data_IF_818527359418
#
_entry.id   IF_818527359418
#
_cell.length_a   1.000
_cell.length_b   1.000
_cell.length_c   1.000
_cell.angle_alpha   90.00
_cell.angle_beta   90.00
_cell.angle_gamma   90.00
#
_symmetry.space_group_name_H-M   'P 1'
#
loop_
_entity.id
_entity.type
_entity.pdbx_description
1 polymer ?
#
# COMPACT_ATOMS: atom_id res chain seq x y z
N UNK A 1 46.76 14.30 15.13
CA UNK A 1 47.66 14.04 14.96
C UNK A 1 48.94 13.10 15.70
N UNK A 2 48.90 12.20 15.56
CA UNK A 2 49.88 11.00 15.66
C UNK A 2 50.48 9.98 15.09
N UNK A 3 51.83 10.17 14.47
CA UNK A 3 52.20 9.51 13.26
C UNK A 3 53.10 8.28 13.86
N UNK A 4 52.75 7.56 13.94
CA UNK A 4 53.72 6.09 13.71
C UNK A 4 54.12 5.87 12.63
N UNK A 5 55.55 6.29 12.55
CA UNK A 5 56.59 5.48 11.74
C UNK A 5 56.88 4.20 12.26
N UNK A 6 56.52 3.19 11.76
CA UNK A 6 57.33 1.84 11.73
C UNK A 6 57.92 1.48 10.33
N UNK A 7 59.00 2.06 9.91
CA UNK A 7 59.25 1.88 8.92
C UNK A 7 60.76 0.47 9.23
N UNK A 8 60.51 -0.88 8.54
CA UNK A 8 61.34 -1.87 9.24
C UNK A 8 61.44 -2.45 7.91
N UNK A 9 62.33 -1.86 6.89
CA UNK A 9 62.95 -1.99 5.55
C UNK A 9 63.21 -3.39 5.26
N UNK A 10 62.63 -4.09 6.03
CA UNK A 10 63.63 -5.82 5.59
C UNK A 10 63.30 -6.19 4.01
N UNK A 11 64.31 -5.22 3.50
CA UNK A 11 64.81 -6.01 1.98
C UNK A 11 65.66 -7.15 2.22
N UNK A 12 64.63 -8.22 2.25
CA UNK A 12 65.16 -9.77 1.55
C UNK A 12 65.21 -9.88 0.31
N UNK A 13 66.74 -9.12 -0.22
CA UNK A 13 67.10 -9.38 -1.36
C UNK A 13 67.31 -10.85 -2.24
N UNK A 14 65.60 -10.97 -2.44
CA UNK A 14 65.36 -12.12 -3.23
C UNK A 14 66.30 -12.36 -4.47
N UNK A 15 67.03 -12.16 -4.60
CA UNK A 15 68.23 -11.91 -5.70
C UNK A 15 68.88 -13.01 -5.73
N UNK A 16 68.58 -14.71 -6.29
CA UNK A 16 69.20 -15.46 -6.72
C UNK A 16 69.00 -16.80 -6.66
N UNK A 17 67.42 -17.05 -6.31
CA UNK A 17 66.58 -18.23 -6.09
C UNK A 17 66.20 -18.72 -7.98
N UNK A 18 67.00 -19.56 -8.87
CA UNK A 18 67.10 -19.60 -9.94
C UNK A 18 65.47 -20.59 -9.93
N UNK A 19 64.73 -20.02 -9.63
CA UNK A 19 63.29 -20.87 -9.78
C UNK A 19 62.92 -21.45 -11.02
N UNK A 20 63.77 -21.58 -12.07
CA UNK A 20 64.04 -22.48 -13.25
C UNK A 20 64.78 -24.12 -13.03
N UNK A 21 65.41 -23.79 -11.70
CA UNK A 21 66.21 -25.18 -11.49
C UNK A 21 65.10 -25.74 -10.64
N UNK A 22 64.45 -25.29 -9.45
CA UNK A 22 63.12 -25.98 -8.93
C UNK A 22 62.19 -26.72 -8.93
N UNK A 23 61.72 -25.55 -9.95
CA UNK A 23 60.00 -26.11 -10.58
C UNK A 23 60.82 -27.02 -11.90
N UNK A 24 60.29 -28.37 -11.76
CA UNK A 24 60.18 -29.19 -12.55
C UNK A 24 59.41 -28.86 -14.26
N UNK A 25 59.75 -28.91 -15.48
CA UNK A 25 59.07 -28.32 -16.64
C UNK A 25 57.58 -28.89 -16.62
N UNK A 26 57.13 -30.34 -16.43
CA UNK A 26 56.19 -30.66 -16.33
C UNK A 26 54.91 -30.33 -15.24
N UNK A 27 55.71 -29.62 -13.81
CA UNK A 27 54.47 -28.74 -12.97
C UNK A 27 54.82 -27.82 -13.56
N UNK A 28 55.37 -27.18 -14.48
CA UNK A 28 54.99 -25.96 -15.13
C UNK A 28 53.82 -26.15 -16.11
N UNK A 29 53.76 -27.04 -17.16
CA UNK A 29 53.00 -27.32 -18.03
C UNK A 29 51.53 -27.64 -17.30
N UNK A 30 51.25 -27.92 -16.18
CA UNK A 30 50.42 -28.79 -15.26
C UNK A 30 49.90 -27.41 -14.68
N UNK A 31 50.32 -26.49 -14.38
CA UNK A 31 50.05 -25.19 -13.62
C UNK A 31 49.51 -24.05 -14.63
N UNK A 32 50.00 -24.29 -15.58
CA UNK A 32 49.32 -23.78 -17.23
C UNK A 32 47.96 -23.78 -17.90
N UNK A 33 47.91 -25.09 -18.04
CA UNK A 33 46.54 -26.43 -18.40
C UNK A 33 45.78 -26.18 -17.10
N UNK A 34 46.05 -25.79 -15.97
CA UNK A 34 45.11 -25.42 -14.46
C UNK A 34 44.42 -24.03 -14.43
N UNK A 35 45.04 -23.01 -15.34
CA UNK A 35 45.12 -21.65 -15.13
C UNK A 35 44.26 -21.69 -16.17
N UNK A 36 44.52 -22.00 -17.47
CA UNK A 36 43.50 -22.20 -18.54
C UNK A 36 42.19 -22.52 -18.56
N UNK A 37 41.72 -23.68 -17.66
CA UNK A 37 40.49 -24.13 -16.82
C UNK A 37 40.07 -23.01 -15.92
N UNK A 38 40.96 -22.61 -15.58
CA UNK A 38 39.97 -22.01 -14.15
C UNK A 38 39.99 -20.06 -15.16
N UNK A 39 40.39 -19.85 -15.95
CA UNK A 39 40.13 -19.04 -16.55
C UNK A 39 38.99 -19.00 -17.49
N UNK A 40 38.30 -19.95 -18.34
CA UNK A 40 37.49 -20.44 -18.99
C UNK A 40 36.17 -20.58 -18.20
N UNK A 41 36.31 -21.31 -16.94
CA UNK A 41 35.05 -21.59 -16.09
C UNK A 41 34.57 -20.00 -15.36
N UNK A 42 35.48 -19.55 -14.76
CA UNK A 42 35.49 -17.96 -14.38
C UNK A 42 34.10 -17.04 -15.57
N UNK A 43 34.85 -17.18 -16.61
CA UNK A 43 34.23 -16.57 -17.97
C UNK A 43 32.98 -17.03 -18.34
N UNK A 44 32.90 -18.79 -18.17
CA UNK A 44 31.62 -18.88 -18.32
C UNK A 44 30.38 -18.86 -17.02
N UNK A 45 30.81 -18.55 -15.69
CA UNK A 45 30.16 -18.39 -14.54
C UNK A 45 29.89 -16.36 -14.86
N UNK A 46 30.98 -16.08 -15.41
CA UNK A 46 30.37 -14.39 -15.63
C UNK A 46 29.49 -14.00 -16.94
N UNK A 47 29.14 -15.38 -17.85
CA UNK A 47 28.40 -14.72 -18.91
C UNK A 47 26.84 -15.68 -18.31
N UNK A 48 26.96 -16.71 -17.28
CA UNK A 48 25.65 -17.12 -16.87
C UNK A 48 25.15 -15.60 -15.81
N UNK A 49 25.99 -15.56 -15.18
CA UNK A 49 25.18 -14.13 -14.30
C UNK A 49 24.57 -13.46 -15.15
N UNK A 50 25.54 -12.74 -15.88
CA UNK A 50 24.88 -11.29 -16.80
C UNK A 50 23.65 -12.06 -17.71
N UNK A 51 23.60 -13.40 -17.75
CA UNK A 51 22.21 -13.51 -18.44
C UNK A 51 21.27 -14.00 -17.27
N UNK A 52 21.53 -14.37 -15.97
CA UNK A 52 20.58 -14.71 -14.94
C UNK A 52 20.18 -13.01 -14.29
N UNK A 53 21.09 -12.38 -15.00
CA UNK A 53 20.83 -10.71 -14.20
C UNK A 53 19.96 -10.04 -15.67
N UNK A 54 20.24 -10.63 -16.77
CA UNK A 54 19.10 -9.77 -17.40
C UNK A 54 17.50 -10.68 -17.69
N UNK A 55 17.35 -11.90 -17.31
CA UNK A 55 16.42 -12.91 -17.29
C UNK A 55 15.46 -11.86 -15.85
N UNK A 56 16.10 -11.34 -14.63
CA UNK A 56 15.20 -11.03 -13.79
C UNK A 56 14.67 -10.10 -14.03
N UNK A 57 15.62 -8.54 -14.33
CA UNK A 57 15.70 -7.34 -15.09
C UNK A 57 14.26 -7.65 -16.30
N UNK A 58 14.26 -8.76 -17.15
CA UNK A 58 12.85 -8.53 -17.87
C UNK A 58 11.90 -9.15 -17.35
N UNK A 59 11.76 -10.00 -16.45
CA UNK A 59 10.41 -10.64 -15.30
C UNK A 59 9.89 -9.19 -14.44
N UNK A 60 10.65 -8.62 -13.90
CA UNK A 60 10.51 -7.33 -13.27
C UNK A 60 9.93 -6.29 -13.86
N UNK A 61 9.91 -5.85 -14.96
CA UNK A 61 9.82 -5.12 -16.16
C UNK A 61 8.36 -5.74 -16.77
N UNK A 62 8.44 -7.44 -17.05
CA UNK A 62 6.79 -7.62 -17.00
C UNK A 62 5.63 -7.85 -16.09
N UNK A 63 6.37 -8.02 -15.04
CA UNK A 63 5.70 -7.78 -13.79
C UNK A 63 5.31 -6.52 -13.36
N UNK A 64 5.97 -5.27 -13.54
CA UNK A 64 5.42 -4.08 -13.62
C UNK A 64 4.62 -3.34 -14.61
N UNK A 65 4.55 -3.81 -15.99
CA UNK A 65 3.82 -3.68 -16.46
C UNK A 65 2.20 -4.41 -16.81
N UNK A 66 2.63 -5.48 -15.94
CA UNK A 66 1.13 -6.46 -15.54
C UNK A 66 0.54 -5.64 -14.77
N UNK A 67 1.18 -5.12 -13.53
CA UNK A 67 0.71 -4.06 -12.58
C UNK A 67 0.00 -2.69 -12.65
N UNK A 68 0.55 -2.43 -14.10
CA UNK A 68 0.06 -0.96 -14.24
C UNK A 68 -1.17 -1.46 -14.82
N UNK A 69 -1.06 -2.04 -15.64
CA UNK A 69 -2.69 -2.51 -16.34
C UNK A 69 -3.44 -2.85 -15.19
N UNK A 70 -3.27 -3.46 -14.79
CA UNK A 70 -4.17 -3.93 -13.35
C UNK A 70 -4.93 -2.40 -12.69
N UNK A 71 -4.03 -2.21 -12.65
CA UNK A 71 -3.66 -0.61 -11.73
C UNK A 71 -5.18 0.39 -12.78
N UNK A 72 -4.80 0.63 -14.13
CA UNK A 72 -5.43 1.08 -14.97
C UNK A 72 -6.85 0.59 -14.94
N UNK A 73 -6.91 -0.52 -15.53
CA UNK A 73 -8.25 -1.55 -15.39
C UNK A 73 -9.28 -1.02 -14.22
N UNK A 74 -8.81 -1.30 -12.71
CA UNK A 74 -9.48 -0.88 -11.91
C UNK A 74 -9.85 0.71 -11.55
N UNK A 75 -9.05 1.49 -12.04
CA UNK A 75 -9.52 2.64 -12.47
C UNK A 75 -10.88 2.74 -13.16
N UNK A 76 -10.50 2.01 -14.24
CA UNK A 76 -11.70 2.48 -15.25
C UNK A 76 -13.11 1.85 -14.71
N UNK A 77 -12.94 0.78 -14.33
CA UNK A 77 -14.11 0.40 -13.68
C UNK A 77 -14.73 1.49 -12.39
N UNK A 78 -13.84 1.55 -11.32
CA UNK A 78 -14.16 2.17 -10.14
C UNK A 78 -14.58 3.83 -10.93
N UNK A 79 -14.62 4.13 -12.41
CA UNK A 79 -15.00 5.36 -12.90
C UNK A 79 -16.56 5.16 -13.71
N UNK A 80 -16.48 4.12 -14.07
CA UNK A 80 -17.97 3.18 -14.71
C UNK A 80 -19.06 3.13 -13.25
N UNK A 81 -18.24 2.37 -12.74
CA UNK A 81 -19.45 2.42 -11.91
C UNK A 81 -19.88 3.80 -11.09
N UNK A 82 -19.30 5.15 -10.83
CA UNK A 82 -19.22 6.28 -10.55
C UNK A 82 -20.21 6.82 -11.51
N UNK A 83 -20.25 6.17 -12.95
CA UNK A 83 -21.28 7.22 -13.78
C UNK A 83 -22.17 6.26 -13.82
N UNK A 84 -22.52 4.94 -13.53
CA UNK A 84 -23.73 4.47 -13.08
C UNK A 84 -24.67 4.97 -12.04
N UNK A 85 -23.75 4.99 -10.63
CA UNK A 85 -24.23 5.58 -9.87
C UNK A 85 -25.18 6.75 -9.93
N UNK A 86 -24.64 8.17 -10.92
CA UNK A 86 -25.08 9.20 -10.98
C UNK A 86 -26.27 9.05 -11.93
N UNK A 87 -25.89 7.91 -12.81
CA UNK A 87 -27.25 7.98 -13.95
C UNK A 87 -28.67 8.03 -12.72
N UNK A 88 -28.37 6.72 -11.95
CA UNK A 88 -29.69 6.12 -11.01
C UNK A 88 -30.04 7.56 -10.25
N UNK A 89 -29.11 8.38 -10.05
CA UNK A 89 -29.76 9.10 -9.20
C UNK A 89 -30.19 10.43 -9.67
N UNK A 90 -29.81 10.37 -11.09
CA UNK A 90 -30.74 10.97 -11.99
C UNK A 90 -31.81 11.10 -12.32
N UNK A 91 -32.33 9.69 -12.89
CA UNK A 91 -32.76 9.00 -12.70
C UNK A 91 -34.27 9.68 -11.56
N UNK A 92 -33.89 8.62 -10.06
CA UNK A 92 -34.39 9.08 -8.72
C UNK A 92 -34.91 10.32 -8.90
N UNK A 93 -34.09 11.47 -8.94
CA UNK A 93 -34.40 12.63 -9.12
C UNK A 93 -35.86 13.28 -10.07
N UNK A 94 -35.64 12.87 -11.35
CA UNK A 94 -36.59 12.63 -12.35
C UNK A 94 -37.73 12.15 -12.12
N UNK A 95 -37.66 11.18 -11.11
CA UNK A 95 -39.43 10.23 -10.63
C UNK A 95 -39.71 11.17 -9.09
N UNK A 96 -38.96 11.83 -8.13
CA UNK A 96 -39.30 12.70 -7.72
C UNK A 96 -39.90 13.82 -8.05
N UNK A 97 -39.76 14.36 -9.13
CA UNK A 97 -40.07 15.27 -9.85
C UNK A 97 -41.30 15.67 -10.57
N UNK A 98 -41.19 14.40 -11.29
CA UNK A 98 -42.61 13.86 -11.50
C UNK A 98 -43.67 13.23 -10.37
N UNK A 99 -43.90 12.37 -9.46
CA UNK A 99 -44.13 12.56 -8.54
C UNK A 99 -44.70 13.56 -7.70
N UNK A 100 -43.81 14.81 -7.66
CA UNK A 100 -44.08 15.63 -6.79
C UNK A 100 -45.34 16.98 -8.23
N UNK A 101 -44.98 17.11 -9.40
CA UNK A 101 -45.96 17.47 -10.21
C UNK A 101 -47.24 16.84 -10.32
N UNK A 102 -47.09 15.40 -10.37
CA UNK A 102 -48.95 14.63 -10.57
C UNK A 102 -49.60 14.80 -8.99
N UNK A 103 -48.45 14.89 -8.10
CA UNK A 103 -49.41 15.31 -6.49
C UNK A 103 -49.96 16.86 -6.48
N UNK A 104 -49.13 17.39 -7.31
CA UNK A 104 -49.56 19.03 -7.06
C UNK A 104 -51.16 19.13 -8.50
N UNK A 105 -51.01 18.32 -9.28
CA UNK A 105 -52.39 17.96 -10.22
C UNK A 105 -53.41 17.69 -9.56
N UNK A 106 -53.26 16.44 -8.72
CA UNK A 106 -54.03 15.83 -8.22
C UNK A 106 -54.83 16.97 -6.97
N UNK A 107 -54.46 17.96 -6.49
CA UNK A 107 -54.85 18.96 -5.32
C UNK A 107 -55.27 19.73 -6.18
N UNK A 108 -55.10 20.49 -7.28
CA UNK A 108 -55.46 21.16 -8.59
C UNK A 108 -57.11 20.74 -8.98
N UNK A 109 -57.22 19.50 -9.08
CA UNK A 109 -58.18 18.90 -9.25
C UNK A 109 -59.50 18.45 -8.72
N UNK A 110 -58.89 17.91 -7.21
CA UNK A 110 -59.72 18.25 -6.04
C UNK A 110 -60.21 19.57 -5.80
N UNK A 111 -59.51 20.34 -6.06
CA UNK A 111 -59.88 21.79 -5.54
C UNK A 111 -61.02 22.32 -6.53
N UNK A 112 -61.37 22.09 -7.57
CA UNK A 112 -62.34 22.08 -8.69
C UNK A 112 -63.97 21.50 -8.51
N UNK A 113 -64.35 20.31 -7.58
CA UNK A 113 -64.79 19.17 -7.52
C UNK A 113 -65.86 20.44 -6.10
N UNK A 114 -65.48 21.12 -5.93
CA UNK A 114 -66.24 22.07 -4.72
C UNK A 114 -66.11 21.04 -3.37
N UNK A 115 -65.85 20.09 -3.40
CA UNK A 115 -65.39 19.60 -1.95
C UNK A 115 -64.75 19.99 -1.11
N UNK A 116 -65.55 21.19 -0.58
CA UNK A 116 -64.57 22.11 0.86
C UNK A 116 -64.01 20.87 1.27
N UNK A 117 -62.74 20.83 1.85
CA UNK A 117 -61.98 19.77 2.68
C UNK A 117 -62.60 20.36 4.06
N UNK A 118 -63.29 18.89 4.57
CA UNK A 118 -63.81 19.23 5.89
C UNK A 118 -62.54 19.85 6.83
N UNK A 119 -62.80 20.72 7.46
CA UNK A 119 -61.53 20.54 8.69
C UNK A 119 -61.28 19.99 9.29
N UNK A 120 -60.42 18.98 9.34
CA UNK A 120 -60.33 17.60 10.42
C UNK A 120 -59.55 18.75 11.84
N UNK A 121 -60.29 18.64 12.58
CA UNK A 121 -60.59 19.41 13.67
C UNK A 121 -59.05 18.83 14.41
N UNK A 122 -57.94 20.05 14.56
CA UNK A 122 -56.56 20.00 14.57
C UNK A 122 -57.10 19.41 16.61
N UNK A 123 -56.80 17.81 16.60
CA UNK A 123 -56.42 17.52 18.26
C UNK A 123 -55.28 17.99 18.48
N UNK A 124 -55.40 19.58 18.88
CA UNK A 124 -54.60 20.24 19.75
C UNK A 124 -54.13 19.01 20.76
N UNK A 125 -53.00 18.03 20.48
CA UNK A 125 -52.59 17.15 21.77
C UNK A 125 -51.17 18.39 22.08
N UNK A 126 -51.91 19.47 23.27
CA UNK A 126 -50.95 19.90 23.94
C UNK A 126 -50.66 18.81 24.77
N UNK A 127 -49.35 18.54 24.94
CA UNK A 127 -48.86 17.34 25.70
C UNK A 127 -48.20 18.32 26.62
N UNK A 128 -48.50 17.65 28.03
CA UNK A 128 -47.96 18.58 28.90
C UNK A 128 -46.84 18.89 29.23
N UNK A 129 -46.26 20.07 29.34
CA UNK A 129 -45.19 20.70 29.51
C UNK A 129 -45.06 20.62 31.45
N UNK A 130 -44.68 19.61 31.61
CA UNK A 130 -45.12 19.31 33.68
C UNK A 130 -43.88 18.84 33.61
N UNK A 131 -42.51 19.68 34.19
CA UNK A 131 -41.89 19.76 34.63
C UNK A 131 -40.80 18.04 35.10
N UNK A 132 -40.13 18.37 34.78
CA UNK A 132 -38.40 17.17 34.84
C UNK A 132 -37.70 18.23 34.88
N UNK A 133 -37.29 18.53 36.35
CA UNK A 133 -36.12 18.94 36.86
C UNK A 133 -35.67 18.14 37.58
N UNK A 134 -35.51 16.80 36.59
CA UNK A 134 -34.87 15.48 37.42
C UNK A 134 -33.06 15.89 36.66
N UNK A 135 -32.62 16.58 38.10
CA UNK A 135 -31.23 16.20 38.22
C UNK A 135 -30.58 15.23 38.01
N UNK A 136 -30.19 14.44 37.09
CA UNK A 136 -29.61 13.27 37.06
C UNK A 136 -28.05 13.09 37.52
N UNK A 137 -28.01 12.23 38.53
CA UNK A 137 -26.48 12.14 38.96
C UNK A 137 -25.28 11.79 37.68
N UNK A 138 -24.25 12.11 37.41
CA UNK A 138 -23.27 12.09 36.15
C UNK A 138 -23.04 10.85 36.34
N UNK A 139 -22.64 9.96 35.45
CA UNK A 139 -22.14 8.80 34.96
C UNK A 139 -21.11 8.87 35.39
N UNK A 140 -20.37 7.77 36.10
CA UNK A 140 -19.28 7.30 36.70
C UNK A 140 -17.94 7.75 35.78
N UNK A 141 -18.33 7.83 34.63
CA UNK A 141 -17.13 8.52 33.44
C UNK A 141 -17.13 9.71 33.02
N UNK A 142 -18.71 10.40 33.40
CA UNK A 142 -18.44 12.22 33.12
C UNK A 142 -17.89 12.22 34.74
N UNK A 143 -18.16 11.94 35.64
CA UNK A 143 -17.85 12.21 37.03
C UNK A 143 -16.08 12.14 37.09
N UNK A 144 -15.18 11.19 36.38
CA UNK A 144 -13.91 11.22 36.42
C UNK A 144 -13.39 12.42 35.14
N UNK A 145 -13.92 12.74 34.34
CA UNK A 145 -13.54 13.84 33.11
C UNK A 145 -13.04 15.07 33.94
N UNK A 146 -13.42 15.37 35.11
CA UNK A 146 -13.77 16.68 35.34
C UNK A 146 -14.67 18.12 35.18
N UNK A 147 -14.66 17.83 33.39
CA UNK A 147 -15.73 18.61 32.77
C UNK A 147 -17.01 18.43 33.21
N UNK A 148 -17.40 19.03 34.38
CA UNK A 148 -18.70 19.22 34.60
C UNK A 148 -19.85 20.03 33.82
N UNK A 149 -19.85 19.88 32.12
CA UNK A 149 -20.93 20.48 31.49
C UNK A 149 -21.92 18.81 31.78
N UNK A 150 -23.36 19.02 32.20
CA UNK A 150 -24.05 17.93 32.58
C UNK A 150 -24.52 17.12 31.66
N UNK A 151 -24.32 15.91 31.21
CA UNK A 151 -24.40 14.86 30.13
C UNK A 151 -26.27 14.87 30.20
N UNK A 152 -26.35 15.72 28.96
CA UNK A 152 -28.00 15.47 28.74
C UNK A 152 -28.36 14.25 28.73
N UNK A 153 -29.47 13.84 28.76
CA UNK A 153 -30.06 12.33 28.50
C UNK A 153 -30.69 12.69 27.29
N UNK A 154 -31.05 12.34 26.27
CA UNK A 154 -32.27 12.16 25.77
C UNK A 154 -33.10 11.75 25.94
N UNK A 155 -33.99 11.90 25.51
CA UNK A 155 -35.78 11.77 26.34
C UNK A 155 -35.94 10.53 26.71
N UNK A 156 -34.74 9.77 25.57
CA UNK A 156 -36.04 8.09 25.25
C UNK A 156 -35.18 6.80 25.51
N UNK A 157 -34.11 7.02 26.32
CA UNK A 157 -33.28 6.08 26.25
C UNK A 157 -33.55 5.25 27.62
N UNK A 158 -33.92 4.18 27.49
CA UNK A 158 -33.60 2.94 28.92
C UNK A 158 -32.28 2.82 29.00
N UNK A 159 -31.05 3.13 28.63
CA UNK A 159 -30.29 2.83 28.79
C UNK A 159 -29.01 3.88 29.94
N UNK A 160 -28.07 2.72 30.47
CA UNK A 160 -27.23 3.47 31.74
C UNK A 160 -26.40 4.61 31.21
N UNK A 161 -26.15 4.80 29.99
CA UNK A 161 -25.52 5.54 29.26
C UNK A 161 -25.67 6.63 28.93
N UNK A 162 -25.16 7.95 28.92
CA UNK A 162 -25.05 9.13 28.72
C UNK A 162 -24.96 9.42 26.96
N UNK A 163 -25.28 10.73 26.32
CA UNK A 163 -24.97 10.44 24.81
C UNK A 163 -23.75 10.38 24.43
N UNK A 164 -23.22 11.46 25.37
CA UNK A 164 -21.70 11.31 24.65
C UNK A 164 -20.89 10.17 25.15
N UNK A 165 -20.99 9.09 25.97
CA UNK A 165 -20.74 8.57 26.13
C UNK A 165 -20.66 6.99 25.29
N UNK A 166 -22.38 7.34 25.42
CA UNK A 166 -22.73 6.48 23.83
C UNK A 166 -21.74 6.32 22.52
N UNK A 167 -21.93 7.63 22.25
CA UNK A 167 -21.03 8.72 21.19
C UNK A 167 -19.34 7.61 20.85
N UNK A 168 -18.76 7.96 22.12
CA UNK A 168 -17.68 7.54 22.57
C UNK A 168 -17.46 5.90 22.30
N UNK A 169 -18.29 4.87 22.93
CA UNK A 169 -18.42 3.67 22.86
C UNK A 169 -18.87 3.08 21.22
N UNK A 170 -19.74 3.90 20.49
CA UNK A 170 -19.56 3.47 19.38
C UNK A 170 -18.51 3.46 17.97
N UNK A 171 -17.30 5.19 18.42
CA UNK A 171 -16.48 5.47 17.58
C UNK A 171 -15.16 4.44 18.15
N UNK A 172 -15.09 3.68 19.36
CA UNK A 172 -13.94 2.60 20.09
C UNK A 172 -14.84 1.60 19.10
N UNK A 173 -15.90 0.96 19.01
CA UNK A 173 -16.16 -0.34 18.26
C UNK A 173 -16.10 -0.21 17.58
N UNK A 174 -15.91 0.62 16.35
CA UNK A 174 -15.74 1.24 14.76
C UNK A 174 -14.29 1.34 14.40
N UNK A 175 -13.67 1.89 15.76
CA UNK A 175 -12.66 1.90 15.27
C UNK A 175 -11.36 0.43 15.75
N UNK A 176 -11.91 -0.27 16.06
CA UNK A 176 -11.47 -1.66 16.82
C UNK A 176 -12.06 -2.75 15.19
N UNK A 177 -13.02 -2.50 14.93
CA UNK A 177 -13.85 -3.12 13.81
C UNK A 177 -12.80 -2.90 12.14
N UNK A 178 -12.39 -1.59 12.46
CA UNK A 178 -11.71 -0.97 11.29
C UNK A 178 -9.87 -1.87 11.20
N UNK A 179 -9.27 -2.04 12.51
CA UNK A 179 -8.03 -2.53 12.39
C UNK A 179 -7.98 -4.16 12.23
N UNK A 180 -9.32 -4.54 12.81
CA UNK A 180 -9.72 -6.26 12.50
C UNK A 180 -9.77 -6.94 11.17
N UNK A 181 -10.71 -5.60 10.32
CA UNK A 181 -10.38 -6.01 8.86
C UNK A 181 -9.04 -5.68 8.11
N UNK A 182 -8.19 -4.73 8.68
CA UNK A 182 -6.85 -4.68 8.14
C UNK A 182 -5.93 -5.61 8.01
N UNK A 183 -6.04 -6.62 9.17
CA UNK A 183 -4.98 -8.11 9.36
C UNK A 183 -5.86 -9.39 9.10
N UNK A 184 -7.32 -9.13 8.45
CA UNK A 184 -7.34 -10.21 7.79
C UNK A 184 -6.80 -10.87 6.38
N UNK A 185 -5.78 -11.63 5.90
CA UNK A 185 -5.22 -12.18 4.93
C UNK A 185 -5.95 -12.32 3.71
N UNK A 186 -6.19 -11.40 2.71
CA UNK A 186 -7.03 -11.30 1.52
C UNK A 186 -7.34 -13.11 1.01
N UNK A 187 -8.59 -13.23 1.17
CA UNK A 187 -8.77 -14.36 0.37
C UNK A 187 -8.48 -14.72 -0.39
N UNK A 188 -7.73 -16.53 -0.22
CA UNK A 188 -7.21 -17.34 -0.66
C UNK A 188 -8.04 -17.59 -2.98
N UNK A 189 -7.57 -17.44 -3.83
CA UNK A 189 -7.69 -17.80 -5.20
C UNK A 189 -7.47 -19.49 -4.49
N UNK A 190 -8.52 -20.48 -4.83
CA UNK A 190 -8.53 -21.81 -4.68
C UNK A 190 -7.32 -22.53 -5.70
N UNK A 191 -6.13 -22.46 -4.63
CA UNK A 191 -5.43 -23.59 -5.65
C UNK A 191 -5.20 -24.90 -5.57
N UNK A 192 -5.32 -25.61 -6.28
CA UNK A 192 -5.26 -27.37 -5.91
C UNK A 192 -3.91 -27.79 -5.21
N UNK A 193 -4.51 -28.22 -4.15
CA UNK A 193 -3.26 -28.72 -3.27
C UNK A 193 -2.76 -29.92 -4.04
N UNK A 194 -1.46 -29.70 -4.56
CA UNK A 194 -0.11 -30.46 -4.75
C UNK A 194 -0.23 -30.79 -3.63
N UNK A 195 -0.20 -32.74 -3.74
CA UNK A 195 -0.20 -33.49 -2.77
C UNK A 195 1.59 -33.56 -1.78
N UNK A 196 2.07 -32.17 -0.88
CA UNK A 196 3.36 -32.14 -0.51
C UNK A 196 3.80 -33.51 0.24
N UNK A 197 4.22 -34.45 -0.35
CA UNK A 197 5.01 -36.01 0.51
C UNK A 197 5.90 -34.91 1.11
N UNK A 198 5.18 -35.19 3.06
CA UNK A 198 5.69 -34.86 4.04
C UNK A 198 7.02 -35.63 3.68
N UNK A 199 7.98 -35.02 4.18
CA UNK A 199 9.79 -35.50 4.05
C UNK A 199 9.57 -35.61 5.77
N UNK A 200 9.28 -36.56 6.28
CA UNK A 200 9.67 -36.87 7.95
C UNK A 200 10.71 -35.92 8.43
N UNK A 201 10.43 -35.01 9.12
CA UNK A 201 11.35 -34.24 10.04
C UNK A 201 11.60 -35.13 11.16
N UNK A 202 12.68 -35.90 10.83
CA UNK A 202 13.65 -36.18 11.34
C UNK A 202 14.37 -35.59 12.94
N UNK A 203 13.55 -35.42 13.99
CA UNK A 203 13.93 -34.08 14.86
C UNK A 203 15.12 -34.38 14.85
N UNK A 204 15.63 -32.80 14.92
CA UNK A 204 16.56 -32.26 15.33
C UNK A 204 17.28 -32.88 16.58
N UNK A 205 16.58 -32.93 17.80
CA UNK A 205 16.83 -33.41 19.31
C UNK A 205 17.63 -34.79 18.83
N UNK A 206 17.15 -35.55 18.38
CA UNK A 206 17.70 -37.20 17.92
C UNK A 206 19.40 -37.09 17.37
N UNK A 207 19.46 -36.28 16.69
CA UNK A 207 21.40 -35.62 16.00
C UNK A 207 21.63 -35.58 16.54
N UNK A 208 21.22 -33.90 18.43
CA UNK A 208 22.07 -33.57 18.64
C UNK A 208 22.43 -34.29 19.83
N UNK A 209 21.76 -35.45 20.30
CA UNK A 209 21.69 -36.45 20.98
C UNK A 209 22.76 -37.80 20.89
N UNK A 210 22.66 -38.11 19.27
CA UNK A 210 23.72 -38.51 18.91
C UNK A 210 25.21 -38.23 19.05
N UNK A 211 25.30 -36.72 18.58
CA UNK A 211 26.71 -35.88 18.37
C UNK A 211 27.04 -35.66 19.83
N UNK A 212 26.36 -35.74 20.96
CA UNK A 212 26.47 -35.06 22.33
C UNK A 212 27.59 -36.00 22.75
N UNK A 213 28.10 -37.51 22.30
CA UNK A 213 29.14 -38.07 22.92
C UNK A 213 30.62 -38.26 22.60
N UNK A 214 30.87 -36.47 21.60
CA UNK A 214 32.36 -37.19 20.90
C UNK A 214 32.84 -35.87 21.07
N UNK A 215 32.24 -34.82 22.26
CA UNK A 215 33.32 -33.59 22.78
C UNK A 215 34.45 -34.29 23.96
N UNK A 216 35.34 -34.71 23.53
CA UNK A 216 36.60 -34.92 23.96
C UNK A 216 37.34 -33.39 24.32
N UNK A 217 36.98 -32.96 24.93
CA UNK A 217 37.39 -31.49 25.30
C UNK A 217 39.05 -31.83 25.38
N UNK A 218 39.94 -31.62 24.17
CA UNK A 218 41.01 -31.56 24.34
C UNK A 218 41.99 -30.35 24.38
N UNK A 219 43.01 -29.83 24.77
CA UNK A 219 43.67 -28.71 25.27
C UNK A 219 43.61 -27.42 24.38
N UNK A 220 43.10 -27.39 23.30
CA UNK A 220 43.32 -26.37 22.52
C UNK A 220 42.30 -25.37 22.74
N UNK A 221 42.59 -24.50 23.47
CA UNK A 221 42.03 -23.51 24.34
C UNK A 221 42.56 -22.00 23.83
N UNK A 222 43.92 -22.48 22.47
CA UNK A 222 44.49 -20.78 21.94
C UNK A 222 43.24 -20.64 20.45
N UNK A 223 42.10 -19.97 20.30
CA UNK A 223 41.53 -19.56 19.20
C UNK A 223 42.79 -18.99 18.38
N UNK A 224 43.06 -20.23 16.68
CA UNK A 224 43.50 -19.89 16.11
C UNK A 224 43.76 -17.89 15.76
N UNK A 225 44.75 -17.41 15.42
CA UNK A 225 45.20 -16.31 15.06
C UNK A 225 44.45 -15.61 14.08
N UNK A 226 44.09 -16.21 13.50
CA UNK A 226 43.14 -16.33 11.48
C UNK A 226 41.94 -16.07 12.01
N UNK A 227 41.35 -16.86 12.85
CA UNK A 227 40.53 -16.94 13.14
C UNK A 227 39.36 -15.38 13.67
N UNK A 228 40.09 -14.62 14.60
CA UNK A 228 40.37 -13.71 15.72
C UNK A 228 40.51 -12.63 14.71
N UNK A 229 41.02 -12.89 13.60
CA UNK A 229 41.03 -11.15 12.40
C UNK A 229 39.88 -11.45 11.37
N UNK A 230 39.23 -12.40 11.62
CA UNK A 230 38.15 -12.56 10.49
C UNK A 230 36.92 -12.67 11.60
N UNK A 231 36.76 -13.12 12.66
CA UNK A 231 35.78 -12.39 13.54
C UNK A 231 35.69 -10.80 14.19
N UNK A 232 36.89 -10.63 13.86
CA UNK A 232 36.71 -9.03 13.85
C UNK A 232 36.11 -8.20 13.11
N UNK A 233 36.78 -8.47 11.26
CA UNK A 233 36.76 -7.95 10.21
C UNK A 233 34.83 -8.33 10.33
N UNK A 234 34.16 -9.70 10.89
CA UNK A 234 32.97 -9.96 10.27
C UNK A 234 32.25 -8.96 11.49
N UNK A 235 32.43 -8.71 12.45
CA UNK A 235 32.36 -7.53 13.63
C UNK A 235 31.65 -6.28 12.26
N UNK A 236 33.20 -6.04 12.59
CA UNK A 236 32.82 -4.61 11.30
C UNK A 236 32.00 -3.91 10.08
N UNK A 237 31.93 -5.51 9.28
CA UNK A 237 31.22 -5.21 8.58
C UNK A 237 29.57 -5.39 9.08
N UNK A 238 29.25 -6.02 10.04
CA UNK A 238 27.91 -6.09 10.41
C UNK A 238 27.55 -4.59 11.02
N UNK A 239 28.91 -3.96 11.60
CA UNK A 239 28.10 -2.73 12.45
C UNK A 239 27.82 -1.73 11.33
N UNK A 240 28.96 -1.57 10.17
CA UNK A 240 28.38 -0.97 8.62
C UNK A 240 27.69 -1.20 8.84
N UNK A 241 27.05 -2.40 8.43
CA UNK A 241 25.46 -2.73 7.54
C UNK A 241 24.72 -2.03 8.74
N UNK A 242 24.09 -2.34 9.73
CA UNK A 242 23.73 -2.02 10.63
C UNK A 242 23.50 -0.44 10.63
N UNK A 243 24.63 0.38 10.16
CA UNK A 243 24.24 1.82 10.25
C UNK A 243 23.89 2.32 9.17
N UNK A 244 24.41 1.76 8.09
CA UNK A 244 23.13 1.72 6.87
C UNK A 244 21.83 1.32 6.81
N UNK A 245 21.56 0.34 7.27
CA UNK A 245 20.14 0.27 7.70
C UNK A 245 19.74 1.08 8.19
N UNK A 246 19.96 1.83 9.49
CA UNK A 246 19.60 2.79 10.28
C UNK A 246 19.14 4.00 9.65
N UNK A 247 19.93 4.59 8.60
CA UNK A 247 20.63 5.72 7.76
C UNK A 247 19.29 5.62 6.52
N UNK A 248 19.27 4.17 6.31
CA UNK A 248 17.66 3.93 5.18
C UNK A 248 16.56 3.97 5.90
N UNK A 249 16.64 4.11 7.16
CA UNK A 249 15.40 4.01 7.61
C UNK A 249 14.97 5.76 8.09
N UNK A 250 15.80 6.47 8.39
CA UNK A 250 15.71 7.97 8.93
C UNK A 250 15.42 8.56 6.69
N UNK A 251 16.06 7.89 5.74
CA UNK A 251 16.12 8.81 4.72
C UNK A 251 14.49 8.72 4.65
N UNK A 252 13.84 7.27 4.16
CA UNK A 252 12.70 6.79 4.69
C UNK A 252 11.67 7.53 5.05
N UNK A 253 11.96 7.87 7.03
CA UNK A 253 10.98 8.58 7.34
C UNK A 253 10.87 10.14 6.62
N UNK A 254 11.93 10.55 6.04
CA UNK A 254 12.40 11.80 5.90
C UNK A 254 11.47 12.48 4.31
N UNK A 255 11.74 11.06 3.58
CA UNK A 255 10.57 10.94 2.27
C UNK A 255 8.97 10.69 2.64
N UNK A 256 9.01 9.91 3.73
CA UNK A 256 7.12 10.06 4.31
C UNK A 256 6.78 11.26 4.66
N UNK A 257 7.41 11.86 5.50
CA UNK A 257 6.96 13.76 5.95
C UNK A 257 6.85 14.13 5.08
N UNK A 258 7.91 14.42 3.91
CA UNK A 258 7.41 15.31 2.68
C UNK A 258 6.34 15.08 1.59
N UNK A 259 5.92 13.69 1.48
CA UNK A 259 4.84 13.21 1.05
C UNK A 259 3.79 13.61 1.51
N UNK A 260 3.53 13.67 3.12
CA UNK A 260 2.43 14.06 4.57
C UNK A 260 2.45 15.84 3.97
N UNK A 261 3.76 16.42 3.76
CA UNK A 261 3.41 17.75 3.54
C UNK A 261 2.89 17.92 2.30
N UNK A 262 3.00 17.46 1.27
CA UNK A 262 2.74 17.39 -0.38
C UNK A 262 1.24 17.59 -0.56
N UNK A 263 0.79 16.20 0.23
CA UNK A 263 -0.40 15.82 0.10
C UNK A 263 -1.43 17.13 1.50
N UNK A 264 -0.65 17.59 2.54
CA UNK A 264 -1.39 18.50 3.16
C UNK A 264 -1.72 19.80 2.02
N UNK A 265 -0.65 20.42 1.36
CA UNK A 265 -0.75 21.19 0.60
C UNK A 265 -1.68 21.73 -0.80
N UNK A 266 -1.54 19.93 -1.31
CA UNK A 266 -2.42 19.33 -2.11
C UNK A 266 -4.27 19.79 -1.28
N UNK A 267 -4.26 19.38 -0.20
CA UNK A 267 -5.87 19.36 0.23
C UNK A 267 -6.00 20.66 0.65
N UNK A 268 -5.26 21.56 0.69
CA UNK A 268 -5.17 23.05 1.47
C UNK A 268 -5.91 23.42 0.31
N UNK A 269 -5.46 23.68 -0.90
CA UNK A 269 -5.50 24.32 -2.70
C UNK A 269 -6.72 24.14 -2.36
N UNK A 270 -7.45 22.66 -2.29
CA UNK A 270 -8.62 22.14 -2.94
C UNK A 270 -10.19 23.25 -2.13
N UNK A 271 -9.71 23.65 -0.78
CA UNK A 271 -10.39 24.63 0.46
C UNK A 271 -10.57 25.63 -0.30
N UNK A 272 -9.41 26.42 -0.59
CA UNK A 272 -9.61 28.04 -0.94
C UNK A 272 -10.49 27.89 -2.87
N UNK A 273 -10.83 26.96 -3.19
CA UNK A 273 -11.78 27.36 -4.77
C UNK A 273 -13.33 27.14 -4.55
N UNK A 274 -13.88 26.31 -3.28
CA UNK A 274 -15.40 26.50 -2.85
C UNK A 274 -15.25 28.02 -2.41
N UNK A 275 -14.81 28.79 -3.34
CA UNK A 275 -15.80 30.00 -3.07
C UNK A 275 -17.21 29.62 -3.59
N UNK A 276 -17.97 30.17 -1.79
CA UNK A 276 -19.55 30.28 -2.24
C UNK A 276 -19.73 31.40 -3.39
N UNK A 277 -19.86 30.72 -4.53
CA UNK A 277 -20.72 31.00 -5.95
C UNK A 277 -22.35 31.45 -5.06
N UNK A 278 -22.70 32.53 -4.30
CA UNK A 278 -23.47 32.90 -4.16
C UNK A 278 -24.54 32.47 -5.72
N UNK A 279 -25.81 31.56 -5.91
CA UNK A 279 -26.34 31.51 -6.54
C UNK A 279 -27.25 32.54 -6.98
N UNK A 280 -26.20 33.48 -8.05
CA UNK A 280 -26.83 34.78 -8.44
C UNK A 280 -27.88 34.09 -9.27
N UNK A 281 -29.18 34.21 -9.00
CA UNK A 281 -30.42 33.29 -9.55
C UNK A 281 -30.16 33.84 -11.10
N UNK A 282 -29.93 33.07 -11.95
CA UNK A 282 -29.65 33.51 -14.01
C UNK A 282 -31.49 33.92 -13.91
N UNK A 283 -31.49 34.97 -14.27
CA UNK A 283 -32.34 35.89 -15.40
C UNK A 283 -32.55 35.16 -16.57
N UNK A 284 -33.62 34.69 -16.47
CA UNK A 284 -33.98 34.07 -18.09
C UNK A 284 -33.65 35.63 -19.16
N UNK A 285 -32.69 35.02 -19.87
CA UNK A 285 -32.27 35.65 -21.38
C UNK A 285 -32.70 34.36 -22.07
N UNK A 286 -33.76 34.30 -22.38
CA UNK A 286 -33.94 33.65 -23.61
C UNK A 286 -33.45 34.24 -25.15
N UNK A 287 -32.44 33.82 -24.85
CA UNK A 287 -31.23 34.09 -26.04
C UNK A 287 -31.27 32.86 -27.19
N UNK A 288 -32.31 32.40 -27.64
CA UNK A 288 -32.28 31.57 -29.22
C UNK A 288 -30.99 31.66 -29.83
N UNK A 289 -30.37 30.27 -29.66
CA UNK A 289 -29.29 29.61 -30.58
C UNK A 289 -29.98 28.88 -31.70
N UNK A 290 -30.01 29.53 -32.54
CA UNK A 290 -30.68 28.91 -34.29
C UNK A 290 -29.73 28.00 -34.36
N UNK A 291 -30.37 26.95 -34.77
CA UNK A 291 -29.97 25.35 -35.54
C UNK A 291 -28.99 26.31 -36.57
N UNK A 292 -28.03 25.88 -36.38
CA UNK A 292 -26.94 25.46 -37.74
C UNK A 292 -26.53 23.96 -37.95
N UNK A 293 -27.50 23.57 -38.40
CA UNK A 293 -26.84 22.49 -39.42
C UNK A 293 -25.97 22.55 -40.12
N UNK A 294 -24.88 21.98 -40.27
CA UNK A 294 -24.03 21.78 -41.19
C UNK A 294 -23.12 20.31 -41.00
N UNK A 295 -23.76 19.65 -41.73
CA UNK A 295 -23.70 19.27 -43.03
C UNK A 295 -22.50 17.93 -43.18
N UNK A 296 -23.13 16.77 -43.22
CA UNK A 296 -22.20 15.12 -43.91
C UNK A 296 -21.56 16.06 -45.06
N UNK A 297 -20.16 15.55 -44.77
CA UNK A 297 -19.28 15.05 -45.76
C UNK A 297 -17.71 14.36 -44.80
N UNK A 298 -17.57 13.47 -45.12
CA UNK A 298 -17.61 12.16 -46.38
C UNK A 298 -15.87 11.97 -46.61
N UNK A 299 -15.70 10.51 -47.01
CA UNK A 299 -14.84 10.21 -47.29
C UNK A 299 -13.10 9.79 -46.78
N UNK A 300 -12.94 8.44 -47.15
CA UNK A 300 -11.24 8.34 -46.76
C UNK A 300 -11.28 7.30 -45.61
N UNK A 301 -11.63 6.01 -46.07
CA UNK A 301 -10.62 5.00 -46.96
C UNK A 301 -9.60 4.48 -47.23
N UNK A 302 -9.06 3.72 -47.05
CA UNK A 302 -7.59 3.26 -47.10
C UNK A 302 -6.69 3.71 -46.28
N UNK A 303 -5.63 3.16 -45.57
CA UNK A 303 -5.01 2.00 -46.15
C UNK A 303 -4.64 0.84 -45.12
N UNK A 304 -4.94 -0.24 -45.78
CA UNK A 304 -4.36 -1.58 -45.53
C UNK A 304 -2.44 -1.11 -45.91
N UNK A 305 -1.78 -1.32 -44.66
CA UNK A 305 -0.56 -1.50 -44.96
C UNK A 305 0.19 -3.11 -44.80
N UNK A 306 -0.13 -3.76 -45.73
CA UNK A 306 0.18 -5.23 -45.94
C UNK A 306 1.23 -4.66 -46.87
N UNK A 307 2.81 -4.76 -45.45
CA UNK A 307 3.96 -4.67 -46.30
C UNK A 307 4.70 -6.37 -45.54
N UNK A 308 4.23 -7.21 -46.07
CA UNK A 308 5.50 -8.21 -46.58
C UNK A 308 6.78 -7.70 -46.47
N UNK A 309 7.75 -8.60 -45.67
CA UNK A 309 9.03 -8.67 -46.35
C UNK A 309 9.61 -9.76 -45.88
N UNK A 310 9.68 -10.62 -47.02
CA UNK A 310 10.43 -11.99 -47.42
C UNK A 310 11.72 -12.27 -46.77
N UNK A 311 11.47 -13.31 -46.24
CA UNK A 311 12.64 -14.29 -46.57
C UNK A 311 14.40 -13.78 -46.69
N UNK A 312 15.54 -14.12 -46.17
CA UNK A 312 16.48 -14.89 -46.89
C UNK A 312 17.67 -14.27 -46.00
N UNK A 313 18.11 -15.20 -45.50
CA UNK A 313 19.71 -16.04 -45.29
C UNK A 313 20.14 -16.07 -44.11
#
# INVERSE_FOLDING_TARGET
MSSNNIGGNISNDASGIDWKRVVSPDLLEQMDDSIKVQIVKEAQRKAEEEKHKAEEEAKQKAEEEEKKQKAEENKRRAEEEYRAQAEVKRKQKANVREATKAFRAKIAQEGAQGMKPRPRRAASQRVPNEGIKGWHPPCNHCRRSGDSKGCVLPPDMRSPTCGRCHLAKIKKESETSATAIETSPRGGKKCKRTKKVVAEAVSTEEIEEAMGSFSVAGPSTRPDPVAQVLDRRLGEVIAAIDCNMRELAQLRSRMDGFAWEMQWLADAGDRKGKGKARAEEPKDEEERSEKTEESEDGGGEDEEEDAQHDTDE
#
